data_IF_207961984417
#
_entry.id   IF_207961984417
#
_cell.length_a   1.000
_cell.length_b   1.000
_cell.length_c   1.000
_cell.angle_alpha   90.00
_cell.angle_beta   90.00
_cell.angle_gamma   90.00
#
_symmetry.space_group_name_H-M   'P 1'
#
loop_
_entity.id
_entity.type
_entity.pdbx_description
1 polymer ?
#
# COMPACT_ATOMS: atom_id res chain seq x y z
N UNK A 1 3.06 -9.10 0.46
CA UNK A 1 3.89 -8.92 1.66
C UNK A 1 4.37 -7.02 1.06
N UNK A 2 3.87 -6.51 2.47
CA UNK A 2 4.00 -4.85 2.50
C UNK A 2 5.14 -4.28 3.33
N UNK A 3 5.80 -3.10 2.58
CA UNK A 3 7.08 -2.60 3.33
C UNK A 3 7.11 -1.33 3.68
N UNK A 4 7.49 -0.24 4.30
CA UNK A 4 6.94 0.82 3.79
C UNK A 4 8.14 1.73 4.55
N UNK A 5 8.50 3.15 4.04
CA UNK A 5 9.84 3.58 4.36
C UNK A 5 9.68 4.90 3.49
N UNK A 6 9.33 5.92 4.45
CA UNK A 6 9.55 7.36 4.06
C UNK A 6 8.58 8.05 3.07
N UNK A 7 7.43 7.29 3.30
CA UNK A 7 6.02 7.57 2.32
C UNK A 7 6.15 6.41 1.45
N UNK A 8 6.61 5.82 1.06
CA UNK A 8 6.76 4.66 -0.13
C UNK A 8 6.23 3.40 0.28
N UNK A 9 5.62 2.94 0.17
CA UNK A 9 5.30 0.99 0.39
C UNK A 9 5.90 0.34 -0.69
N UNK A 10 6.13 -0.79 -0.53
CA UNK A 10 6.11 -1.72 -1.57
C UNK A 10 5.33 -3.04 -1.46
N UNK A 11 4.94 -3.08 -2.08
CA UNK A 11 3.49 -4.38 -2.61
C UNK A 11 4.57 -5.08 -2.97
N UNK A 12 4.59 -6.91 -2.52
CA UNK A 12 5.04 -7.72 -3.05
C UNK A 12 3.54 -8.15 -3.60
N UNK A 13 3.67 -9.19 -4.69
CA UNK A 13 2.59 -9.75 -5.11
C UNK A 13 2.90 -10.89 -6.37
N UNK A 14 2.49 -11.38 -7.17
CA UNK A 14 2.52 -12.12 -8.21
C UNK A 14 3.13 -11.88 -9.30
N UNK A 15 2.84 -10.67 -9.47
CA UNK A 15 4.14 -9.92 -10.63
C UNK A 15 4.93 -9.22 -10.39
N UNK A 16 5.42 -9.86 -8.88
CA UNK A 16 6.55 -8.90 -8.28
C UNK A 16 5.98 -7.94 -7.17
N UNK A 17 7.52 -6.91 -6.87
CA UNK A 17 7.30 -6.06 -6.17
C UNK A 17 6.56 -4.24 -6.99
N UNK A 18 5.60 -3.46 -6.02
CA UNK A 18 5.58 -2.40 -6.76
C UNK A 18 5.58 -1.59 -5.62
N UNK A 19 6.28 -0.28 -6.32
CA UNK A 19 6.59 0.71 -5.30
C UNK A 19 5.23 1.66 -5.33
N UNK A 20 4.48 2.25 -4.52
CA UNK A 20 3.75 3.15 -4.34
C UNK A 20 3.47 3.76 -3.40
N UNK A 21 2.86 5.19 -3.72
CA UNK A 21 2.77 6.38 -2.75
C UNK A 21 1.46 6.88 -3.08
N UNK A 22 1.67 7.92 -1.66
CA UNK A 22 0.27 8.75 -1.48
C UNK A 22 -0.34 9.05 -3.44
N UNK A 23 -1.61 8.75 -3.92
CA UNK A 23 -1.94 8.94 -5.37
C UNK A 23 -1.42 8.33 -6.58
N UNK A 24 -1.19 6.97 -6.02
CA UNK A 24 -0.76 6.19 -7.04
C UNK A 24 -1.75 5.21 -7.16
N UNK A 25 -2.24 4.79 -8.95
CA UNK A 25 -3.24 3.92 -9.14
C UNK A 25 -2.68 2.68 -8.99
N UNK A 26 -3.18 1.47 -8.01
CA UNK A 26 -3.04 -0.02 -7.88
C UNK A 26 -4.04 -0.57 -8.71
N UNK A 27 -3.40 -1.36 -9.98
CA UNK A 27 -4.63 -2.09 -10.48
C UNK A 27 -5.75 -2.62 -10.00
N UNK A 28 -6.83 -3.14 -10.12
CA UNK A 28 -7.93 -3.70 -9.18
C UNK A 28 -7.79 -2.82 -7.84
N UNK A 29 -7.40 -2.25 -7.40
CA UNK A 29 -7.76 -1.90 -5.90
C UNK A 29 -8.21 -0.24 -5.86
N UNK A 30 -7.41 0.27 -6.55
CA UNK A 30 -7.84 1.66 -7.03
C UNK A 30 -6.38 2.73 -6.30
N UNK A 31 -6.98 4.17 -6.33
CA UNK A 31 -5.94 4.75 -5.68
C UNK A 31 -4.96 4.77 -3.92
N UNK A 32 -3.78 4.62 -3.78
CA UNK A 32 -3.51 5.20 -2.88
C UNK A 32 -4.12 6.43 -2.42
N UNK A 33 -4.95 6.19 -1.03
CA UNK A 33 -5.25 7.77 -0.06
C UNK A 33 -4.46 7.71 0.87
N UNK A 34 -3.86 6.98 1.40
CA UNK A 34 -2.77 6.65 2.52
C UNK A 34 -1.75 5.86 2.95
N UNK A 35 -0.43 6.21 3.44
CA UNK A 35 0.26 4.64 3.78
C UNK A 35 0.27 4.94 5.23
N UNK A 36 -0.09 4.27 6.37
CA UNK A 36 0.44 4.55 7.91
C UNK A 36 0.52 3.78 8.47
N UNK A 37 0.87 3.63 9.91
CA UNK A 37 1.41 2.68 10.67
C UNK A 37 -0.07 2.63 11.70
N UNK A 38 -0.19 1.42 11.48
CA UNK A 38 -1.19 1.11 12.74
C UNK A 38 -1.32 -0.43 13.27
N UNK A 39 -0.97 0.00 15.11
CA UNK A 39 -0.42 -1.37 15.93
C UNK A 39 1.08 -1.68 15.40
N UNK A 40 1.69 -0.81 14.94
CA UNK A 40 2.58 -1.06 14.61
C UNK A 40 3.71 -2.10 13.29
N UNK A 41 1.76 -1.92 12.62
CA UNK A 41 2.09 -2.83 10.95
C UNK A 41 1.80 -1.09 10.15
N UNK A 42 2.03 -1.51 9.07
CA UNK A 42 1.82 -0.69 7.75
C UNK A 42 0.69 -0.84 7.17
N UNK A 43 0.05 -0.08 6.78
CA UNK A 43 -1.44 0.04 6.27
C UNK A 43 -1.28 0.95 4.90
N UNK A 44 -2.13 0.30 4.07
CA UNK A 44 -2.03 1.37 2.83
C UNK A 44 -3.42 1.18 2.18
N UNK A 45 -4.16 2.07 2.12
CA UNK A 45 -5.75 2.25 1.99
C UNK A 45 -5.91 2.85 1.14
N UNK A 46 -6.46 2.70 -0.14
CA UNK A 46 -7.35 2.66 -1.00
C UNK A 46 -8.06 3.84 -0.81
N UNK A 47 -8.65 4.58 -2.39
CA UNK A 47 -9.86 5.44 -2.59
C UNK A 47 -11.19 4.43 -2.57
N UNK A 48 -11.16 3.22 -2.36
CA UNK A 48 -12.42 2.43 -2.97
C UNK A 48 -12.66 1.74 -1.41
N UNK A 49 -11.81 2.03 -0.46
CA UNK A 49 -11.80 1.72 1.04
C UNK A 49 -10.70 -0.10 0.77
N UNK A 50 -10.47 -0.18 0.05
CA UNK A 50 -9.42 -1.09 0.31
C UNK A 50 -8.12 -1.26 1.35
N UNK A 51 -7.93 -1.85 2.58
CA UNK A 51 -7.00 -1.55 3.07
C UNK A 51 -5.90 -3.13 3.06
N UNK A 52 -4.39 -2.55 2.26
CA UNK A 52 -3.74 -3.78 2.33
C UNK A 52 -3.22 -3.26 3.65
N UNK A 53 -2.59 -4.60 4.71
CA UNK A 53 -2.05 -4.99 5.87
C UNK A 53 -0.26 -5.62 5.40
N UNK A 54 0.57 -5.00 5.88
CA UNK A 54 1.89 -5.50 6.39
C UNK A 54 1.35 -7.00 7.04
N UNK A 55 2.18 -8.20 6.75
CA UNK A 55 1.94 -9.51 7.33
C UNK A 55 3.05 -9.55 8.12
#
# INVERSE_FOLDING_TARGET
>A
MLHAENGVAVIAGRGGAIDVTPGFMVPDLGRVAAIRQEGGRWVVVTDRGTTIRER
#
